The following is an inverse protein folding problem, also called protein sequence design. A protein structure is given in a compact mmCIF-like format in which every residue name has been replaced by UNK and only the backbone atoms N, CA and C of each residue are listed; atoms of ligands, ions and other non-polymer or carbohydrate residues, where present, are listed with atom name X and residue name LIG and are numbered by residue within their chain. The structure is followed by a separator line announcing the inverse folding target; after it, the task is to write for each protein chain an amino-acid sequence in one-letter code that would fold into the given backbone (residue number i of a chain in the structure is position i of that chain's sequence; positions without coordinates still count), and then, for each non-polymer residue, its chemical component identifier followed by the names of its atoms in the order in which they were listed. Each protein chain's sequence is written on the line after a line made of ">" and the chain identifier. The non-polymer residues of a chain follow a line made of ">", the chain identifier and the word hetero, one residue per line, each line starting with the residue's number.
data_IF_187889095810
#
_entry.id   IF_187889095810
#
_cell.length_a   1.000
_cell.length_b   1.000
_cell.length_c   1.000
_cell.angle_alpha   90.00
_cell.angle_beta   90.00
_cell.angle_gamma   90.00
#
_symmetry.space_group_name_H-M   'P 1'
#
loop_
_entity.id
_entity.type
_entity.pdbx_description
1 polymer ?
#
# COMPACT_ATOMS: atom_id res chain seq x y z
N UNK A 1 -17.24 -3.11 -7.05
CA UNK A 1 -17.40 -3.23 -5.84
C UNK A 1 -15.95 -4.38 -5.49
N UNK A 2 -15.13 -2.85 -4.65
CA UNK A 2 -13.33 -3.86 -4.25
C UNK A 2 -13.55 -3.69 -2.21
N UNK A 3 -13.52 -4.94 -1.81
CA UNK A 3 -13.08 -5.00 -0.87
C UNK A 3 -11.64 -4.85 -0.58
N UNK A 4 -10.87 -4.53 -0.10
CA UNK A 4 -9.91 -4.27 0.61
C UNK A 4 -9.38 -4.43 2.22
N UNK A 5 -8.36 -5.39 2.65
CA UNK A 5 -8.62 -6.20 4.01
C UNK A 5 -6.67 -5.81 4.17
N UNK A 6 -5.73 -5.40 4.74
CA UNK A 6 -4.83 -5.35 5.13
C UNK A 6 -4.59 -5.51 6.70
N UNK A 7 -4.22 -6.68 7.34
CA UNK A 7 -3.63 -6.81 8.80
C UNK A 7 -2.68 -7.62 8.86
N UNK A 8 -1.85 -6.66 9.60
CA UNK A 8 -0.50 -7.79 10.25
C UNK A 8 -0.65 -8.24 11.17
N UNK A 9 -0.43 -9.96 11.41
CA UNK A 9 -1.05 -10.64 12.95
C UNK A 9 0.57 -10.96 13.11
N UNK A 10 0.78 -10.18 14.20
CA UNK A 10 2.42 -11.03 14.59
C UNK A 10 1.69 -12.04 16.14
N UNK A 11 2.30 -12.83 15.72
CA UNK A 11 1.96 -14.24 16.83
C UNK A 11 1.94 -13.95 18.43
N UNK A 12 0.79 -13.51 18.75
CA UNK A 12 0.38 -13.98 19.97
C UNK A 12 -0.78 -13.04 20.53
N UNK A 13 -1.78 -13.03 19.28
CA UNK A 13 -2.97 -12.55 20.49
C UNK A 13 -3.66 -11.39 20.03
N UNK A 14 -3.64 -10.93 18.43
CA UNK A 14 -4.67 -9.69 17.77
C UNK A 14 -3.75 -9.39 17.14
N UNK A 15 -5.52 -8.56 15.72
CA UNK A 15 -4.82 -7.53 14.94
C UNK A 15 -3.88 -6.31 15.67
N UNK A 16 -3.09 -6.31 15.70
CA UNK A 16 -2.84 -4.82 15.89
C UNK A 16 -2.94 -3.73 15.18
N UNK A 17 -2.94 -3.96 13.97
CA UNK A 17 -3.11 -2.82 12.94
C UNK A 17 -4.06 -3.69 11.76
N UNK A 18 -5.14 -3.38 11.74
CA UNK A 18 -6.30 -3.83 10.82
C UNK A 18 -6.77 -2.51 9.66
N UNK A 19 -6.55 -2.58 8.79
CA UNK A 19 -6.81 -1.49 7.63
C UNK A 19 -7.98 -2.18 6.07
N UNK A 20 -9.11 -1.69 6.88
CA UNK A 20 -10.56 -2.07 6.01
C UNK A 20 -11.16 -1.36 4.88
N UNK A 21 -10.53 -1.26 3.98
CA UNK A 21 -11.16 -0.08 2.83
C UNK A 21 -12.15 -0.78 2.26
N UNK A 22 -13.41 0.06 1.75
CA UNK A 22 -14.65 -0.07 0.70
C UNK A 22 -14.79 0.81 -0.33
N UNK A 23 -14.20 -0.04 -1.13
CA UNK A 23 -14.33 1.06 -2.72
C UNK A 23 -15.06 0.69 -3.50
N UNK A 24 -15.82 1.93 -4.14
CA UNK A 24 -16.96 1.59 -5.47
C UNK A 24 -16.04 2.62 -6.74
N UNK A 25 -15.72 1.66 -7.42
CA UNK A 25 -14.80 2.07 -8.62
C UNK A 25 -16.45 1.90 -10.00
N UNK A 26 -15.94 3.65 -10.51
CA UNK A 26 -16.60 3.67 -12.09
C UNK A 26 -16.04 4.66 -12.86
N UNK A 27 -15.93 3.42 -13.53
CA UNK A 27 -15.31 3.85 -15.60
C UNK A 27 -15.52 5.18 -15.73
N UNK A 28 -14.34 6.52 -16.00
CA UNK A 28 -14.83 7.74 -16.04
C UNK A 28 -14.17 7.53 -17.82
N UNK A 29 -12.86 6.37 -17.89
CA UNK A 29 -12.12 6.63 -19.21
C UNK A 29 -12.14 5.36 -19.41
N UNK A 30 -11.52 4.96 -20.75
CA UNK A 30 -10.73 3.91 -20.97
C UNK A 30 -9.72 3.12 -20.23
N UNK A 31 -9.02 4.23 -19.66
CA UNK A 31 -7.87 4.07 -19.31
C UNK A 31 -7.66 4.65 -17.28
N UNK A 32 -8.44 5.06 -17.01
CA UNK A 32 -8.87 5.34 -16.11
C UNK A 32 -10.60 5.46 -15.08
N UNK A 33 -10.43 4.64 -13.91
CA UNK A 33 -11.78 4.85 -12.73
C UNK A 33 -11.71 5.53 -11.57
N UNK A 34 -12.37 6.27 -11.47
CA UNK A 34 -12.49 6.78 -10.13
C UNK A 34 -12.66 5.76 -8.99
N UNK A 35 -12.54 6.34 -8.09
CA UNK A 35 -12.79 5.36 -6.66
C UNK A 35 -13.32 6.26 -5.63
N UNK A 36 -14.75 5.83 -4.90
CA UNK A 36 -15.13 6.28 -3.83
C UNK A 36 -15.47 5.52 -2.88
N UNK A 37 -15.25 5.59 -1.52
CA UNK A 37 -15.52 4.86 -0.53
C UNK A 37 -15.16 5.35 0.75
N UNK A 38 -14.95 4.33 2.35
CA UNK A 38 -14.65 4.46 3.09
C UNK A 38 -13.47 3.26 3.55
N UNK A 39 -13.13 4.12 4.55
CA UNK A 39 -11.81 3.29 4.95
C UNK A 39 -11.77 2.95 6.42
N UNK A 40 -11.48 2.07 7.28
CA UNK A 40 -11.40 2.51 8.64
C UNK A 40 -10.13 1.56 9.44
N UNK A 41 -9.24 2.66 10.07
CA UNK A 41 -8.27 1.97 10.72
C UNK A 41 -8.81 1.09 12.43
N UNK A 42 -8.34 0.32 12.58
CA UNK A 42 -8.42 -0.41 13.83
C UNK A 42 -7.09 -0.19 13.57
N UNK A 43 -6.77 0.14 14.86
CA UNK A 43 -5.50 0.13 16.12
C UNK A 43 -6.13 -0.12 17.37
N UNK A 44 -4.67 -0.69 17.98
CA UNK A 44 -4.95 -0.84 19.24
C UNK A 44 -5.38 0.11 20.42
N UNK A 45 -6.05 1.34 19.99
CA UNK A 45 -6.12 2.24 20.66
C UNK A 45 -6.92 3.60 20.17
N UNK A 46 -6.94 3.72 18.89
CA UNK A 46 -7.95 4.88 18.47
C UNK A 46 -8.40 4.18 17.19
N UNK A 47 -9.69 3.56 16.71
CA UNK A 47 -10.35 3.66 15.22
C UNK A 47 -10.36 4.97 14.55
N UNK A 48 -10.33 5.05 13.40
CA UNK A 48 -10.36 5.92 12.80
C UNK A 48 -11.28 6.07 11.26
N UNK A 49 -12.19 6.63 11.03
CA UNK A 49 -12.71 6.51 9.84
C UNK A 49 -12.41 7.89 8.44
N UNK A 50 -11.96 7.38 7.51
CA UNK A 50 -11.67 7.84 6.65
C UNK A 50 -12.78 8.01 5.11
N UNK A 51 -13.19 8.99 4.92
CA UNK A 51 -13.99 9.41 3.51
C UNK A 51 -12.55 8.92 2.47
N UNK A 52 -12.41 8.18 1.62
CA UNK A 52 -11.93 7.91 0.00
C UNK A 52 -12.34 8.51 -1.16
N UNK A 53 -11.23 9.48 -1.67
CA UNK A 53 -11.28 9.52 -2.85
C UNK A 53 -10.10 9.31 -4.06
N UNK A 54 -10.42 8.51 -5.00
CA UNK A 54 -9.41 7.97 -5.71
C UNK A 54 -9.24 7.83 -7.07
N UNK A 55 -8.42 7.78 -7.80
CA UNK A 55 -8.16 7.50 -9.21
C UNK A 55 -7.11 6.17 -9.31
N UNK A 56 -7.61 5.05 -10.27
CA UNK A 56 -6.82 4.05 -10.63
C UNK A 56 -6.89 4.22 -12.07
N UNK A 57 -5.74 4.16 -13.07
CA UNK A 57 -5.98 3.81 -14.04
C UNK A 57 -4.15 3.33 -14.27
N UNK A 58 -4.18 3.12 -15.73
CA UNK A 58 -3.14 2.72 -16.68
C UNK A 58 -2.52 3.95 -16.70
N UNK A 59 -1.18 4.22 -16.54
CA UNK A 59 -0.40 5.26 -17.24
C UNK A 59 -0.02 5.31 -19.08
N UNK A 60 1.19 6.01 -19.72
CA UNK A 60 2.04 5.47 -20.73
C UNK A 60 2.50 4.37 -20.66
N UNK A 61 2.89 3.49 -21.35
CA UNK A 61 4.04 2.23 -21.02
C UNK A 61 3.58 1.52 -20.55
N UNK A 62 2.13 1.22 -19.95
CA UNK A 62 1.49 0.54 -19.13
C UNK A 62 1.59 0.32 -17.56
N UNK A 63 1.98 1.46 -17.22
CA UNK A 63 2.43 1.69 -15.70
C UNK A 63 0.94 1.75 -15.26
N UNK A 64 0.62 1.09 -14.13
CA UNK A 64 -0.30 1.20 -13.24
C UNK A 64 -0.71 1.88 -12.29
N UNK A 65 -1.24 3.11 -12.12
CA UNK A 65 -1.02 4.44 -11.10
C UNK A 65 -2.50 3.96 -10.23
N UNK A 66 -2.32 4.16 -8.69
CA UNK A 66 -3.59 4.72 -8.36
C UNK A 66 -3.04 5.68 -6.80
N UNK A 67 -3.84 6.57 -6.93
CA UNK A 67 -3.75 7.76 -6.24
C UNK A 67 -5.11 7.87 -5.43
N UNK A 68 -5.17 7.98 -4.30
CA UNK A 68 -6.46 7.85 -3.33
C UNK A 68 -6.13 8.69 -2.13
N UNK A 69 -7.11 9.82 -2.07
CA UNK A 69 -6.86 11.03 -0.91
C UNK A 69 -7.95 10.67 0.20
N UNK A 70 -7.32 10.59 1.35
CA UNK A 70 -8.50 9.95 2.69
C UNK A 70 -8.97 12.02 3.30
N UNK A 71 -10.11 11.65 3.73
CA UNK A 71 -10.28 12.79 4.70
C UNK A 71 -10.71 12.21 6.12
N UNK A 72 -10.37 12.74 7.20
CA UNK A 72 -10.99 12.19 8.60
C UNK A 72 -12.34 12.99 8.82
N UNK A 73 -13.41 12.71 9.84
CA UNK A 73 -13.91 13.90 10.60
C UNK A 73 -13.03 14.70 11.19
N UNK A 74 -11.95 14.40 12.22
CA UNK A 74 -11.29 15.29 13.29
C UNK A 74 -10.26 16.34 11.85
N UNK A 75 -10.67 16.40 10.33
CA UNK A 75 -9.99 17.47 9.93
C UNK A 75 -8.08 17.12 9.64
N UNK A 76 -8.52 15.82 9.86
CA UNK A 76 -7.08 14.85 8.99
C UNK A 76 -7.41 14.29 7.57
N UNK A 77 -6.19 15.10 6.59
CA UNK A 77 -5.99 14.38 5.32
C UNK A 77 -4.55 13.55 5.20
N UNK A 78 -4.85 12.58 4.41
CA UNK A 78 -3.98 11.60 3.98
C UNK A 78 -3.92 11.60 2.24
N UNK A 79 -3.04 11.43 1.46
CA UNK A 79 -2.50 10.91 0.34
C UNK A 79 -2.03 9.11 0.01
N UNK A 80 -2.45 8.26 -0.72
CA UNK A 80 -1.24 7.29 -0.76
C UNK A 80 -1.82 7.73 -2.50
N UNK A 81 -0.16 7.15 -2.83
CA UNK A 81 0.04 6.98 -4.41
C UNK A 81 0.85 5.86 -4.72
N UNK A 82 0.43 4.72 -4.98
CA UNK A 82 0.96 3.54 -5.87
C UNK A 82 1.20 3.35 -7.10
N UNK A 83 2.36 3.20 -7.71
CA UNK A 83 2.64 2.55 -9.05
C UNK A 83 3.60 0.80 -9.15
N UNK A 84 2.72 0.72 -10.32
CA UNK A 84 3.19 -0.39 -10.10
C UNK A 84 3.30 -0.76 -11.86
N UNK A 85 4.36 -1.92 -11.96
CA UNK A 85 4.83 -1.62 -13.04
C UNK A 85 5.22 -3.53 -13.44
N UNK A 86 4.42 -4.21 -14.85
CA UNK A 86 4.86 -5.40 -14.84
C UNK A 86 5.70 -5.47 -16.52
N UNK A 87 6.85 -5.49 -16.44
CA UNK A 87 8.06 -5.43 -17.58
C UNK A 87 8.44 -6.80 -17.64
N UNK A 88 7.56 -7.22 -18.68
CA UNK A 88 7.28 -8.74 -19.25
C UNK A 88 9.28 -8.63 -20.00
N UNK A 89 10.25 -9.42 -19.45
CA UNK A 89 11.81 -9.56 -20.08
C UNK A 89 11.78 -10.43 -20.44
N UNK A 90 10.53 -11.81 -20.82
CA UNK A 90 10.98 -12.34 -21.47
C UNK A 90 9.55 -13.26 -21.60
N UNK A 91 8.91 -14.52 -22.79
CA UNK A 91 7.55 -14.41 -22.10
C UNK A 91 7.40 -15.72 -21.09
N UNK A 92 7.94 -15.15 -20.45
CA UNK A 92 8.45 -16.35 -18.52
C UNK A 92 8.55 -15.29 -17.37
N UNK A 93 9.62 -14.44 -17.77
CA UNK A 93 10.11 -13.58 -16.83
C UNK A 93 9.33 -12.51 -16.88
N UNK A 94 9.06 -12.18 -16.04
CA UNK A 94 8.51 -11.45 -15.77
C UNK A 94 9.31 -10.01 -13.95
N UNK A 95 9.26 -8.58 -15.07
CA UNK A 95 10.00 -7.97 -13.68
C UNK A 95 9.32 -6.77 -12.99
N UNK A 96 8.83 -6.74 -11.91
CA UNK A 96 7.86 -5.92 -11.33
C UNK A 96 8.24 -5.19 -10.20
N UNK A 97 8.73 -4.23 -10.63
CA UNK A 97 8.93 -2.97 -9.41
C UNK A 97 7.64 -2.27 -9.38
N UNK A 98 7.49 -1.91 -8.01
CA UNK A 98 6.27 -1.17 -7.32
C UNK A 98 6.93 0.20 -6.37
N UNK A 99 6.07 0.84 -6.10
CA UNK A 99 6.39 2.15 -5.20
C UNK A 99 5.10 2.42 -4.51
N UNK A 100 5.17 2.58 -3.50
CA UNK A 100 4.16 3.52 -2.41
C UNK A 100 4.57 4.35 -1.43
N UNK A 101 3.39 5.41 -1.66
CA UNK A 101 4.01 6.93 -1.08
C UNK A 101 2.82 6.94 0.17
N UNK A 102 2.89 7.23 1.17
CA UNK A 102 2.03 7.51 2.37
C UNK A 102 2.26 9.08 2.76
N UNK A 103 1.32 9.67 2.41
CA UNK A 103 1.65 11.41 2.87
C UNK A 103 0.29 11.59 4.08
N UNK A 104 0.52 12.48 4.78
CA UNK A 104 -0.49 13.05 5.89
C UNK A 104 -0.09 14.38 6.17
N UNK A 105 -1.38 15.20 6.57
CA UNK A 105 -1.40 16.37 6.38
C UNK A 105 -0.73 16.54 8.12
N UNK A 106 -1.33 16.14 8.65
CA UNK A 106 -0.99 16.70 10.47
C UNK A 106 -0.21 15.33 11.31
N UNK A 107 0.64 15.47 12.12
CA UNK A 107 0.58 14.35 12.87
C UNK A 107 -0.22 13.83 13.69
N UNK A 108 -0.34 12.58 13.90
CA UNK A 108 -1.06 11.84 14.99
C UNK A 108 -0.21 11.21 16.02
N UNK A 109 -0.08 11.52 17.07
CA UNK A 109 0.74 10.51 17.78
C UNK A 109 0.52 9.08 18.73
N UNK A 110 -1.19 9.46 18.45
CA UNK A 110 -2.37 8.35 18.98
C UNK A 110 -1.83 6.78 18.13
N UNK A 111 -1.42 7.47 16.51
CA UNK A 111 -1.29 6.08 15.36
C UNK A 111 0.00 6.24 15.56
N UNK A 112 1.30 6.72 15.68
CA UNK A 112 2.80 7.18 15.56
C UNK A 112 2.99 7.46 13.80
N UNK A 113 2.27 8.43 13.66
CA UNK A 113 2.33 8.57 12.05
C UNK A 113 2.68 10.40 11.92
N UNK A 114 3.55 10.97 11.52
CA UNK A 114 4.06 12.01 11.22
C UNK A 114 3.74 12.73 9.72
N UNK A 115 3.46 14.42 10.46
CA UNK A 115 3.05 15.05 9.11
C UNK A 115 3.83 15.00 7.50
N UNK A 116 3.43 14.97 6.39
CA UNK A 116 4.39 15.17 5.37
C UNK A 116 4.32 13.49 4.78
N UNK A 117 5.70 13.29 4.27
CA UNK A 117 5.70 12.28 4.18
C UNK A 117 6.25 11.02 5.09
N UNK A 118 5.06 10.46 4.97
CA UNK A 118 4.97 9.54 6.52
C UNK A 118 6.05 7.81 6.15
N UNK A 119 5.75 7.55 5.06
CA UNK A 119 6.58 6.34 4.10
C UNK A 119 6.89 6.09 2.72
N UNK A 120 7.15 5.43 2.52
CA UNK A 120 7.59 5.18 1.11
C UNK A 120 7.96 3.41 1.11
N UNK A 121 7.26 2.61 0.52
CA UNK A 121 7.61 1.29 0.24
C UNK A 121 8.05 0.99 -1.48
N UNK A 122 8.71 0.61 -2.00
CA UNK A 122 9.54 0.00 -3.00
C UNK A 122 9.74 -0.85 -2.97
N UNK A 123 9.51 -1.68 -4.12
CA UNK A 123 9.61 -3.13 -4.03
C UNK A 123 10.26 -3.45 -5.46
N UNK A 124 11.14 -4.42 -6.02
CA UNK A 124 11.45 -5.09 -6.98
C UNK A 124 11.75 -7.31 -7.03
N UNK A 125 10.29 -7.55 -7.75
CA UNK A 125 9.80 -8.79 -8.23
C UNK A 125 10.22 -9.40 -9.45
N UNK A 126 11.12 -10.54 -8.92
CA UNK A 126 11.31 -10.92 -10.43
C UNK A 126 10.52 -12.43 -10.76
N UNK A 127 9.13 -12.58 -11.43
CA UNK A 127 8.16 -13.71 -11.13
C UNK A 127 8.59 -14.66 -12.26
N UNK A 128 8.65 -15.78 -12.03
CA UNK A 128 8.82 -17.06 -13.46
C UNK A 128 7.63 -17.56 -13.71
N UNK A 129 7.13 -17.52 -14.63
CA UNK A 129 5.70 -18.20 -15.15
C UNK A 129 6.26 -19.39 -15.42
N UNK A 130 5.86 -20.92 -14.88
CA UNK A 130 5.88 -21.70 -15.32
C UNK A 130 5.07 -21.96 -16.28
N UNK A 131 3.54 -21.89 -15.51
CA UNK A 131 2.21 -21.69 -15.62
C UNK A 131 2.08 -20.65 -16.37
N UNK A 132 0.66 -20.29 -16.75
CA UNK A 132 -0.28 -19.39 -16.99
C UNK A 132 -1.30 -19.26 -15.16
N UNK A 133 -1.54 -20.49 -14.48
CA UNK A 133 -1.81 -20.48 -13.11
C UNK A 133 -0.85 -20.62 -12.43
N UNK A 134 0.72 -20.66 -12.35
CA UNK A 134 2.17 -20.77 -11.38
C UNK A 134 2.94 -20.28 -11.67
N UNK A 135 3.17 -19.22 -10.74
CA UNK A 135 4.60 -18.34 -10.78
C UNK A 135 5.43 -18.53 -9.62
N UNK A 136 6.40 -19.22 -9.18
CA UNK A 136 7.39 -18.55 -8.59
C UNK A 136 7.59 -17.26 -8.34
N UNK A 137 7.61 -16.27 -7.38
CA UNK A 137 8.79 -14.83 -7.55
C UNK A 137 9.81 -14.67 -6.57
N UNK A 138 10.79 -14.35 -6.33
CA UNK A 138 11.87 -13.62 -5.75
C UNK A 138 11.82 -12.55 -5.65
N UNK A 139 11.95 -11.38 -4.81
CA UNK A 139 11.93 -9.77 -4.77
C UNK A 139 13.04 -9.36 -3.52
N UNK A 140 13.08 -7.74 -3.78
CA UNK A 140 13.44 -7.12 -2.45
C UNK A 140 12.64 -6.38 -2.50
N UNK A 141 12.45 -5.44 -1.53
CA UNK A 141 11.20 -5.01 -0.71
C UNK A 141 12.34 -3.78 0.03
N UNK A 142 11.95 -2.58 0.06
CA UNK A 142 12.45 -1.39 0.94
C UNK A 142 11.49 -0.83 1.35
N UNK A 143 11.27 -0.88 2.92
CA UNK A 143 10.43 -0.16 3.57
C UNK A 143 11.01 1.08 4.58
N UNK A 144 10.45 2.56 3.86
CA UNK A 144 10.89 3.24 5.12
C UNK A 144 9.85 4.61 5.75
N UNK A 145 10.26 4.85 6.64
CA UNK A 145 9.39 5.71 7.41
C UNK A 145 10.29 7.20 7.68
N UNK A 146 9.77 8.30 7.67
CA UNK A 146 10.17 9.55 7.34
C UNK A 146 9.43 10.51 8.16
N UNK A 147 10.42 11.79 8.38
CA UNK A 147 10.01 12.98 9.41
C UNK A 147 9.28 12.36 10.60
N UNK A 148 8.40 12.70 11.06
CA UNK A 148 8.26 12.29 12.93
C UNK A 148 7.94 10.62 13.12
N UNK A 149 7.35 10.01 11.69
CA UNK A 149 6.84 8.45 11.99
C UNK A 149 8.05 7.79 12.23
N UNK A 150 9.19 8.40 11.80
CA UNK A 150 10.61 7.69 11.73
C UNK A 150 10.48 8.10 13.03
N UNK A 151 10.35 8.99 13.97
CA UNK A 151 10.76 9.48 15.35
C UNK A 151 10.08 8.63 16.28
N UNK A 152 9.05 8.47 16.27
CA UNK A 152 7.94 7.13 16.94
C UNK A 152 8.78 6.05 16.55
N UNK A 153 8.87 5.50 15.38
CA UNK A 153 9.43 4.47 15.33
C UNK A 153 10.71 3.75 15.70
N UNK A 154 11.85 4.79 15.84
CA UNK A 154 13.07 5.00 16.88
C UNK A 154 12.47 4.88 18.44
N UNK A 155 11.39 5.46 18.77
CA UNK A 155 11.00 5.65 20.04
C UNK A 155 10.63 3.84 20.69
N UNK A 156 9.97 3.61 20.12
CA UNK A 156 9.24 2.10 20.27
C UNK A 156 10.24 0.90 19.46
N UNK A 157 11.81 1.20 19.74
CA UNK A 157 12.71 0.43 19.68
C UNK A 157 12.66 -0.31 17.79
N UNK A 158 11.97 0.17 17.08
CA UNK A 158 11.58 -0.18 15.69
C UNK A 158 12.90 0.81 14.77
N UNK A 159 12.89 -0.57 13.74
CA UNK A 159 13.99 0.23 12.45
C UNK A 159 13.14 1.35 11.60
N UNK A 160 13.41 2.46 11.50
CA UNK A 160 12.90 3.27 10.43
C UNK A 160 13.14 2.88 9.32
N UNK A 161 14.02 1.95 8.61
CA UNK A 161 13.90 1.80 7.27
C UNK A 161 13.77 0.34 7.69
N UNK A 162 14.18 -0.72 6.83
CA UNK A 162 14.02 -2.07 6.51
C UNK A 162 14.66 -2.70 4.93
N UNK A 163 15.31 -3.56 4.82
CA UNK A 163 15.50 -4.07 3.66
C UNK A 163 15.15 -5.67 3.72
N UNK A 164 14.26 -6.08 2.64
CA UNK A 164 13.69 -7.22 2.96
C UNK A 164 13.72 -8.55 2.08
N UNK A 165 13.94 -9.48 1.62
CA UNK A 165 13.71 -10.40 0.69
C UNK A 165 12.50 -11.22 0.70
N UNK A 166 11.83 -11.75 0.21
CA UNK A 166 11.12 -11.86 -0.30
C UNK A 166 10.89 -12.82 -1.60
N UNK A 167 9.78 -14.12 -1.07
CA UNK A 167 10.14 -15.12 -2.16
C UNK A 167 8.15 -15.67 -1.80
N UNK A 168 8.34 -15.97 -2.74
CA UNK A 168 6.55 -16.91 -2.60
C UNK A 168 5.92 -17.54 -3.84
N UNK A 169 5.16 -18.15 -3.60
CA UNK A 169 4.47 -18.38 -5.31
C UNK A 169 2.43 -17.86 -5.46
N UNK A 170 2.68 -17.24 -6.74
CA UNK A 170 1.43 -16.93 -7.01
C UNK A 170 0.47 -17.67 -7.95
N UNK A 171 -0.45 -18.13 -7.66
CA UNK A 171 -1.43 -19.40 -8.40
C UNK A 171 -2.82 -18.38 -8.35
N UNK A 172 -3.41 -18.72 -9.70
CA UNK A 172 -4.79 -18.35 -9.95
C UNK A 172 -5.83 -19.68 -10.38
N UNK A 173 -6.92 -19.70 -10.22
CA UNK A 173 -7.61 -20.45 -9.99
C UNK A 173 -8.80 -20.27 -10.88
#
# INVERSE_FOLDING_TARGET
>A
MWLKSEGFALGKGGVEDGRHEVLYNRAISTWFDVQVGVRTDLDSGTSRQWAALGVRGMLPHFVEMEATAYASDNGHFAARIGLHYDLRLTQRWVLQPEIDLNVYSKTDPGRHVGSGLASLDAGVRLRYEITRKFAPYVGVTYSGRYGQTARFARQESEAATAVQVVFGIRSWF
#
